data_IF_684326050655
#
_entry.id   IF_684326050655
#
_cell.length_a   1.000
_cell.length_b   1.000
_cell.length_c   1.000
_cell.angle_alpha   90.00
_cell.angle_beta   90.00
_cell.angle_gamma   90.00
#
_symmetry.space_group_name_H-M   'P 1'
#
loop_
_entity.id
_entity.type
_entity.pdbx_description
1 polymer ?
#
# COMPACT_ATOMS: atom_id res chain seq x y z
N UNK A 1 19.87 -1.26 62.54
CA UNK A 1 20.43 -1.03 61.31
C UNK A 1 19.31 -1.39 60.20
N UNK A 2 18.86 -0.36 60.06
CA UNK A 2 17.38 0.02 58.90
C UNK A 2 18.14 -0.05 57.43
N UNK A 3 18.15 -1.00 56.67
CA UNK A 3 18.33 0.01 55.22
C UNK A 3 16.91 0.33 54.30
N UNK A 4 17.05 1.50 54.21
CA UNK A 4 16.08 1.78 53.15
C UNK A 4 16.21 1.20 51.38
N UNK A 5 15.10 0.93 51.10
CA UNK A 5 14.87 0.98 49.74
C UNK A 5 15.11 1.81 48.71
N UNK A 6 15.96 2.13 47.99
CA UNK A 6 15.52 3.06 46.54
C UNK A 6 14.97 2.59 45.48
N UNK A 7 13.60 3.37 45.30
CA UNK A 7 12.90 3.88 44.85
C UNK A 7 13.17 4.54 43.34
N UNK A 8 13.90 3.80 42.01
CA UNK A 8 14.19 4.53 40.98
C UNK A 8 12.70 5.04 40.42
N UNK A 9 12.67 6.45 40.30
CA UNK A 9 11.42 7.13 39.42
C UNK A 9 11.88 6.81 38.08
N UNK A 10 10.97 6.01 37.54
CA UNK A 10 11.20 6.79 35.73
C UNK A 10 10.12 7.78 34.99
N UNK A 11 11.25 8.44 34.44
CA UNK A 11 10.62 9.55 33.87
C UNK A 11 10.12 9.87 32.93
N UNK A 12 8.69 9.53 32.33
CA UNK A 12 8.27 9.68 31.32
C UNK A 12 8.85 11.11 30.91
N UNK A 13 9.56 11.03 29.92
CA UNK A 13 9.41 12.62 28.92
C UNK A 13 8.27 13.09 27.82
N UNK A 14 6.95 12.91 28.57
CA UNK A 14 5.96 13.48 27.28
C UNK A 14 6.29 14.82 26.52
N UNK A 15 7.41 14.80 25.48
CA UNK A 15 7.14 15.60 24.30
C UNK A 15 6.13 15.96 24.05
N UNK A 16 5.34 17.56 25.11
CA UNK A 16 4.67 17.75 24.24
C UNK A 16 4.98 18.60 23.02
N UNK A 17 4.21 18.22 21.83
CA UNK A 17 3.96 18.14 20.53
C UNK A 17 3.26 19.98 20.93
N UNK A 18 3.59 20.92 20.27
CA UNK A 18 3.03 21.86 19.94
C UNK A 18 2.17 21.50 18.63
N UNK A 19 1.22 21.58 19.23
CA UNK A 19 -0.19 21.32 18.19
C UNK A 19 -0.35 23.31 17.36
N UNK A 20 -0.33 23.19 16.17
CA UNK A 20 -0.40 24.23 15.64
C UNK A 20 -1.73 24.30 14.91
N UNK A 21 -2.59 25.62 14.37
CA UNK A 21 -3.45 25.60 13.72
C UNK A 21 -2.73 25.79 11.40
N UNK A 22 -3.03 25.03 11.33
CA UNK A 22 -2.43 25.02 9.65
C UNK A 22 -3.08 25.42 8.83
N UNK A 23 -2.77 26.72 8.35
CA UNK A 23 -3.18 26.56 6.88
C UNK A 23 -2.89 26.34 5.59
N UNK A 24 -3.43 25.83 5.06
CA UNK A 24 -3.13 25.25 3.21
C UNK A 24 -3.98 25.97 2.37
N UNK A 25 -3.14 26.79 1.35
CA UNK A 25 -3.92 26.95 0.26
C UNK A 25 -3.62 25.96 -0.63
N UNK A 26 -5.01 25.36 -0.81
CA UNK A 26 -5.41 24.01 -2.14
C UNK A 26 -5.27 24.53 -3.42
N UNK A 27 -5.08 25.88 -3.88
CA UNK A 27 -5.55 26.39 -4.94
C UNK A 27 -6.75 26.34 -5.35
N UNK A 28 -7.33 27.18 -6.87
CA UNK A 28 -8.59 27.09 -7.75
C UNK A 28 -9.53 26.17 -6.99
N UNK A 29 -10.67 26.68 -7.42
CA UNK A 29 -12.04 25.70 -7.30
C UNK A 29 -11.44 23.87 -8.77
N UNK A 30 -11.31 24.63 -9.96
CA UNK A 30 -10.84 24.22 -10.90
C UNK A 30 -9.67 23.14 -10.46
N UNK A 31 -8.57 23.30 -9.96
CA UNK A 31 -7.21 22.27 -9.56
C UNK A 31 -7.71 21.55 -8.85
N UNK A 32 -8.36 21.56 -7.85
CA UNK A 32 -8.92 20.78 -6.41
C UNK A 32 -9.76 20.12 -6.82
N UNK A 33 -11.07 20.43 -7.75
CA UNK A 33 -11.83 19.42 -8.57
C UNK A 33 -11.28 18.44 -9.47
N UNK A 34 -9.95 18.91 -9.92
CA UNK A 34 -9.39 17.87 -10.88
C UNK A 34 -8.73 16.33 -9.91
N UNK A 35 -8.03 17.28 -8.62
CA UNK A 35 -7.21 16.89 -8.18
C UNK A 35 -7.61 15.39 -7.20
N UNK A 36 -8.65 15.94 -6.83
CA UNK A 36 -9.76 15.24 -5.90
C UNK A 36 -10.69 14.55 -6.59
N UNK A 37 -10.55 14.16 -8.30
CA UNK A 37 -11.70 13.47 -9.27
C UNK A 37 -13.23 14.03 -8.58
N UNK A 38 -13.27 15.10 -7.96
CA UNK A 38 -14.55 15.60 -8.00
C UNK A 38 -15.24 15.94 -9.42
N UNK A 39 -17.04 15.75 -9.62
CA UNK A 39 -17.27 15.01 -8.69
C UNK A 39 -17.32 12.93 -8.67
N UNK A 40 -16.98 12.71 -7.80
CA UNK A 40 -16.28 11.11 -7.79
C UNK A 40 -16.92 10.03 -7.46
N UNK A 41 -18.23 10.21 -7.37
CA UNK A 41 -19.23 9.18 -6.41
C UNK A 41 -20.73 9.48 -7.44
N UNK A 42 -20.36 10.30 -8.25
CA UNK A 42 -21.78 10.77 -8.91
C UNK A 42 -22.21 10.01 -10.71
N UNK A 43 -23.90 9.77 -10.76
CA UNK A 43 -23.90 9.89 -12.18
C UNK A 43 -24.85 11.00 -12.32
N UNK A 44 -25.91 10.75 -12.67
CA UNK A 44 -27.86 11.45 -12.46
C UNK A 44 -27.53 11.68 -10.66
N UNK A 45 -27.07 10.39 -10.22
CA UNK A 45 -27.99 10.41 -8.56
C UNK A 45 -26.22 10.56 -7.91
N UNK A 46 -26.23 11.04 -7.28
CA UNK A 46 -24.67 10.91 -6.48
C UNK A 46 -24.96 9.73 -5.32
N UNK A 47 -23.96 9.37 -5.16
CA UNK A 47 -24.42 8.09 -4.08
C UNK A 47 -23.69 8.65 -2.71
N UNK A 48 -22.91 9.70 -2.49
CA UNK A 48 -22.52 11.11 -1.80
C UNK A 48 -22.57 11.43 -1.91
N UNK A 49 -23.93 12.65 -2.03
CA UNK A 49 -23.74 14.25 -2.38
C UNK A 49 -23.17 15.38 -1.89
N UNK A 50 -21.90 14.73 -1.98
CA UNK A 50 -21.19 15.78 -1.01
C UNK A 50 -20.98 17.08 -1.80
N UNK A 51 -20.22 18.29 -1.15
CA UNK A 51 -19.59 19.52 -1.82
C UNK A 51 -18.11 19.33 -2.26
N UNK A 52 -17.53 20.29 -3.15
CA UNK A 52 -15.84 19.84 -3.03
C UNK A 52 -15.10 20.13 -1.60
N UNK A 53 -15.64 21.14 -0.92
CA UNK A 53 -15.07 20.89 0.38
C UNK A 53 -15.37 19.71 1.28
N UNK A 54 -16.07 19.06 0.87
CA UNK A 54 -16.68 18.03 2.10
C UNK A 54 -15.98 16.99 0.93
N UNK A 55 -15.78 16.68 0.26
CA UNK A 55 -14.96 15.63 -0.59
C UNK A 55 -13.37 15.97 0.45
N UNK A 56 -12.62 17.09 -0.11
CA UNK A 56 -11.44 17.40 0.53
C UNK A 56 -11.50 16.94 1.79
N UNK A 57 -12.38 17.69 3.00
CA UNK A 57 -12.22 17.16 4.19
C UNK A 57 -11.71 15.96 4.85
N UNK A 58 -13.07 15.18 3.61
CA UNK A 58 -13.24 13.99 3.98
C UNK A 58 -11.64 12.93 3.99
N UNK A 59 -11.07 13.51 2.14
CA UNK A 59 -9.44 12.26 2.33
C UNK A 59 -8.49 13.34 3.33
N UNK A 60 -8.95 14.58 3.79
CA UNK A 60 -7.38 15.02 4.38
C UNK A 60 -7.93 14.63 5.58
N UNK A 61 -9.15 14.49 6.25
CA UNK A 61 -9.39 13.50 7.80
C UNK A 61 -8.43 12.58 7.86
N UNK A 62 -8.71 11.64 6.43
CA UNK A 62 -8.30 10.55 6.32
C UNK A 62 -6.73 9.90 6.61
N UNK A 63 -6.09 11.60 6.04
CA UNK A 63 -4.50 11.54 6.18
C UNK A 63 -3.77 11.94 7.46
N UNK A 64 -4.82 12.70 8.19
CA UNK A 64 -4.29 13.21 9.40
C UNK A 64 -4.59 12.06 10.49
N UNK A 65 -5.22 11.09 10.80
CA UNK A 65 -5.70 10.36 11.21
C UNK A 65 -4.83 9.03 10.91
N UNK A 66 -4.69 8.74 9.84
CA UNK A 66 -3.69 7.85 9.52
C UNK A 66 -2.47 8.21 9.94
N UNK A 67 -2.02 9.62 10.09
CA UNK A 67 -0.84 9.94 10.97
C UNK A 67 -0.79 10.10 11.92
N UNK A 68 -1.94 9.04 12.79
CA UNK A 68 -2.05 9.04 14.43
C UNK A 68 -2.31 10.56 14.92
N UNK A 69 -2.99 11.82 14.08
CA UNK A 69 -3.42 12.52 14.86
C UNK A 69 -5.09 12.20 15.43
N UNK A 70 -5.50 11.89 16.61
CA UNK A 70 -6.71 11.52 16.59
C UNK A 70 -7.41 12.54 16.85
N UNK A 71 -6.85 13.64 17.41
CA UNK A 71 -7.92 14.82 18.13
C UNK A 71 -7.60 15.67 16.31
N UNK A 72 -6.80 15.87 15.70
CA UNK A 72 -6.73 16.67 14.58
C UNK A 72 -8.42 17.01 13.80
N UNK A 73 -8.87 17.89 13.26
CA UNK A 73 -9.86 18.43 12.72
C UNK A 73 -9.11 19.56 11.39
N UNK A 74 -10.42 18.90 9.97
CA UNK A 74 -10.05 19.71 8.82
C UNK A 74 -11.08 20.40 8.39
N UNK A 75 -11.17 21.40 8.34
CA UNK A 75 -12.26 21.95 7.85
C UNK A 75 -11.80 22.53 6.14
N UNK A 76 -12.41 22.52 5.41
CA UNK A 76 -12.39 23.15 3.98
C UNK A 76 -13.03 24.24 3.57
N UNK A 77 -12.68 25.65 3.54
CA UNK A 77 -13.26 26.84 2.83
C UNK A 77 -13.17 27.43 1.71
N UNK A 78 -14.44 27.52 0.63
CA UNK A 78 -13.87 28.29 -0.63
C UNK A 78 -13.98 29.67 -0.53
N UNK A 79 -13.07 30.28 -0.71
CA UNK A 79 -12.65 31.80 -0.79
C UNK A 79 -12.43 32.65 -2.34
N UNK A 80 -13.14 33.64 -2.76
CA UNK A 80 -12.59 34.04 -4.55
C UNK A 80 -12.15 32.97 -5.34
N UNK A 81 -12.54 31.36 -5.13
CA UNK A 81 -12.35 30.81 -6.10
C UNK A 81 -10.95 30.24 -5.81
N UNK A 82 -10.91 30.02 -4.33
CA UNK A 82 -9.96 29.43 -4.49
C UNK A 82 -10.10 28.46 -2.80
N UNK A 83 -9.48 27.49 -2.88
CA UNK A 83 -9.88 26.41 -1.60
C UNK A 83 -8.52 26.58 -0.72
N UNK A 84 -8.76 26.57 0.24
CA UNK A 84 -8.15 26.54 1.81
C UNK A 84 -8.69 25.34 2.90
N UNK A 85 -7.33 24.90 3.29
CA UNK A 85 -8.03 23.50 4.41
C UNK A 85 -7.15 24.13 5.69
N UNK A 86 -7.97 24.58 6.66
CA UNK A 86 -7.32 24.61 8.07
C UNK A 86 -7.44 23.43 9.17
N UNK A 87 -6.08 22.95 9.50
CA UNK A 87 -5.58 21.13 10.09
C UNK A 87 -5.43 21.82 11.42
N UNK A 88 -6.31 21.62 12.39
CA UNK A 88 -5.72 22.06 13.60
C UNK A 88 -5.50 20.65 14.21
N UNK A 89 -4.40 20.39 15.50
CA UNK A 89 -4.12 19.42 16.01
C UNK A 89 -3.02 18.46 15.21
N UNK A 90 -2.38 19.06 14.56
CA UNK A 90 -1.27 18.85 14.13
C UNK A 90 -0.04 19.48 13.89
N UNK A 91 1.63 18.66 14.04
CA UNK A 91 2.30 19.65 14.04
C UNK A 91 2.63 21.09 13.25
N UNK A 92 3.46 22.05 13.58
CA UNK A 92 3.93 23.11 12.74
C UNK A 92 4.90 21.88 11.27
N UNK A 93 3.95 22.19 9.68
CA UNK A 93 4.69 22.21 8.87
C UNK A 93 4.12 21.06 7.89
N UNK A 94 2.70 20.47 8.75
CA UNK A 94 2.27 19.35 8.24
C UNK A 94 1.64 19.80 6.97
N UNK A 95 1.45 21.27 6.38
CA UNK A 95 1.49 21.73 5.28
C UNK A 95 2.32 20.90 4.10
N UNK A 96 3.26 20.78 4.40
CA UNK A 96 4.51 20.46 3.15
C UNK A 96 4.10 19.06 2.45
N UNK A 97 4.01 18.06 3.50
CA UNK A 97 3.79 16.71 2.58
C UNK A 97 2.20 16.85 2.00
N UNK A 98 1.25 17.89 2.17
CA UNK A 98 0.33 17.59 1.53
C UNK A 98 0.43 18.15 -0.12
N UNK A 99 1.00 19.94 0.22
CA UNK A 99 1.16 20.68 -0.85
C UNK A 99 2.19 19.87 -1.52
N UNK A 100 3.32 19.23 -1.53
CA UNK A 100 4.19 18.04 -2.22
C UNK A 100 3.62 17.53 -2.88
N UNK A 101 2.15 16.25 -2.38
CA UNK A 101 1.45 15.59 -3.08
C UNK A 101 0.57 16.13 -4.27
N UNK A 102 -0.08 17.26 -3.73
CA UNK A 102 -1.06 18.17 -4.83
C UNK A 102 0.02 18.48 -6.02
N UNK A 103 0.98 18.86 -5.72
CA UNK A 103 2.26 19.43 -6.76
C UNK A 103 2.26 18.52 -7.96
N UNK A 104 2.96 16.83 -6.51
CA UNK A 104 3.18 15.98 -7.90
C UNK A 104 1.44 15.39 -8.44
N UNK A 105 0.26 15.56 -7.75
CA UNK A 105 -0.79 15.41 -8.27
C UNK A 105 -1.29 16.36 -9.83
N UNK A 106 -0.24 17.96 -9.66
CA UNK A 106 -0.48 18.33 -11.14
C UNK A 106 0.29 17.59 -11.94
N UNK A 107 1.21 17.22 -12.00
CA UNK A 107 2.04 16.64 -13.35
C UNK A 107 1.38 14.84 -13.51
N UNK A 108 0.70 14.72 -12.58
CA UNK A 108 -0.64 13.66 -12.84
C UNK A 108 -1.34 13.68 -13.80
N UNK A 109 -2.31 15.19 -13.61
CA UNK A 109 -3.37 15.59 -14.66
C UNK A 109 -2.45 16.13 -15.52
N UNK A 110 -1.35 16.77 -15.50
CA UNK A 110 -1.00 16.74 -17.10
C UNK A 110 -0.48 15.43 -18.16
N UNK A 111 0.29 14.41 -17.08
CA UNK A 111 0.10 13.25 -17.42
C UNK A 111 -1.40 12.74 -18.41
N UNK A 112 -2.56 12.68 -17.58
CA UNK A 112 -3.77 12.16 -17.70
C UNK A 112 -4.27 12.78 -18.64
N UNK A 113 -4.16 14.53 -18.71
CA UNK A 113 -4.77 15.40 -20.12
C UNK A 113 -4.00 15.15 -21.55
N UNK A 114 -2.57 13.99 -21.03
CA UNK A 114 -1.91 13.82 -22.61
C UNK A 114 -2.54 12.85 -22.73
N UNK A 115 -2.66 11.79 -21.71
CA UNK A 115 -3.01 10.22 -22.31
C UNK A 115 -4.39 9.97 -23.04
N UNK A 116 -5.08 11.21 -22.41
CA UNK A 116 -6.59 11.23 -23.13
C UNK A 116 -6.72 12.47 -24.69
N UNK A 117 -5.48 12.89 -24.61
CA UNK A 117 -5.59 13.94 -25.73
C UNK A 117 -4.61 12.85 -27.15
N UNK A 118 -4.69 11.80 -26.84
CA UNK A 118 -3.51 10.90 -27.59
C UNK A 118 -4.51 9.65 -28.13
N UNK A 119 -5.89 9.57 -27.43
CA UNK A 119 -6.94 8.80 -27.48
C UNK A 119 -6.90 7.66 -26.94
N UNK A 120 -5.89 7.59 -25.90
CA UNK A 120 -5.72 6.33 -24.94
C UNK A 120 -6.44 6.07 -23.97
N UNK A 121 -7.23 7.28 -23.29
CA UNK A 121 -7.90 7.27 -21.47
C UNK A 121 -9.35 6.66 -21.85
N UNK A 122 -9.55 5.78 -21.26
CA UNK A 122 -10.85 4.87 -21.47
C UNK A 122 -11.92 5.91 -20.71
N UNK A 123 -13.15 5.70 -21.41
CA UNK A 123 -14.18 6.52 -20.53
C UNK A 123 -14.59 6.03 -19.53
N UNK A 124 -14.39 4.82 -18.50
CA UNK A 124 -14.70 5.05 -17.60
C UNK A 124 -13.23 5.23 -16.43
N UNK A 125 -12.45 5.57 -16.42
CA UNK A 125 -11.34 5.86 -16.12
C UNK A 125 -11.46 7.21 -15.50
N UNK A 126 -10.84 7.34 -13.83
CA UNK A 126 -10.96 8.61 -12.81
C UNK A 126 -9.54 8.28 -12.63
N UNK A 127 -8.45 9.91 -13.10
CA UNK A 127 -7.43 10.43 -12.18
C UNK A 127 -7.84 10.11 -10.96
N UNK A 128 -7.02 9.38 -10.20
CA UNK A 128 -6.99 9.13 -8.80
C UNK A 128 -5.69 9.28 -7.85
N UNK A 129 -5.71 10.19 -7.72
CA UNK A 129 -4.23 10.44 -6.46
C UNK A 129 -4.18 9.39 -5.43
N UNK A 130 -3.29 8.87 -4.48
CA UNK A 130 -3.59 8.39 -3.40
C UNK A 130 -3.69 9.55 -2.04
N UNK A 131 -5.11 10.27 -1.83
CA UNK A 131 -5.49 10.88 -1.15
C UNK A 131 -5.98 9.81 0.07
N UNK A 132 -5.63 11.19 1.27
CA UNK A 132 -5.88 10.32 2.74
C UNK A 132 -4.95 9.05 2.93
N UNK A 133 -3.76 8.74 2.53
CA UNK A 133 -2.47 8.19 3.00
C UNK A 133 -1.99 8.90 4.30
N UNK A 134 -1.38 8.60 5.06
CA UNK A 134 -0.40 8.79 5.84
C UNK A 134 0.68 10.08 5.03
N UNK A 135 0.86 10.98 5.28
CA UNK A 135 1.74 12.04 4.51
C UNK A 135 2.98 12.20 5.54
N UNK A 136 2.76 11.76 6.71
CA UNK A 136 4.23 12.03 7.62
C UNK A 136 4.54 10.97 8.52
N UNK A 137 4.02 10.15 9.46
CA UNK A 137 4.24 9.39 10.19
C UNK A 137 4.64 7.94 9.68
N UNK A 138 4.49 8.09 8.20
CA UNK A 138 4.94 7.13 7.56
C UNK A 138 6.22 5.95 7.90
N UNK A 139 5.46 4.65 7.42
CA UNK A 139 6.54 3.07 8.28
C UNK A 139 7.10 3.11 6.69
N UNK A 140 6.28 3.32 6.27
CA UNK A 140 6.88 2.24 4.60
C UNK A 140 6.22 2.87 3.68
N UNK A 141 6.55 2.26 1.83
CA UNK A 141 6.05 2.90 0.41
C UNK A 141 5.41 1.45 0.16
N UNK A 142 4.35 1.37 -0.41
CA UNK A 142 3.32 0.75 -1.25
C UNK A 142 3.73 0.85 -3.15
N UNK A 143 4.43 0.37 -3.80
CA UNK A 143 3.99 0.60 -4.90
C UNK A 143 3.62 -0.65 -5.61
N UNK A 144 2.32 -0.16 -6.02
CA UNK A 144 1.13 -0.85 -7.02
C UNK A 144 1.16 -0.35 -8.07
N UNK A 145 0.28 -1.37 -8.91
CA UNK A 145 -0.04 -0.77 -10.39
C UNK A 145 -0.96 -0.02 -10.34
N UNK A 146 -2.18 -0.14 -9.72
CA UNK A 146 -3.07 1.01 -10.22
C UNK A 146 -4.19 0.64 -8.98
N UNK A 147 -5.07 1.92 -8.70
CA UNK A 147 -6.14 1.64 -7.68
C UNK A 147 -7.59 1.38 -8.05
N UNK A 148 -8.15 0.46 -7.50
CA UNK A 148 -9.66 -0.33 -8.10
C UNK A 148 -10.55 0.85 -7.99
N UNK A 149 -11.46 1.19 -9.37
CA UNK A 149 -12.20 2.13 -9.64
C UNK A 149 -13.38 2.25 -8.25
N UNK A 150 -13.42 1.47 -7.27
CA UNK A 150 -14.46 1.19 -6.19
C UNK A 150 -14.06 1.78 -4.94
N UNK A 151 -12.79 1.88 -4.95
CA UNK A 151 -12.15 2.64 -3.79
C UNK A 151 -12.28 4.27 -4.36
N UNK A 152 -12.21 4.53 -5.27
CA UNK A 152 -13.11 5.99 -5.07
C UNK A 152 -14.23 5.76 -5.33
N UNK A 153 -15.04 5.48 -6.07
CA UNK A 153 -16.67 5.73 -6.23
C UNK A 153 -17.52 5.22 -5.19
N UNK A 154 -16.66 4.53 -4.50
CA UNK A 154 -18.18 3.57 -3.43
C UNK A 154 -17.11 3.73 -1.89
N UNK A 155 -16.52 3.50 -1.82
CA UNK A 155 -15.63 3.59 -0.41
C UNK A 155 -15.33 4.98 -0.45
N UNK A 156 -14.64 5.91 -1.11
CA UNK A 156 -13.73 7.31 -0.90
C UNK A 156 -12.90 6.92 -0.01
N UNK A 157 -12.17 5.66 -0.46
CA UNK A 157 -10.92 5.18 0.73
C UNK A 157 -9.95 4.65 -0.21
N UNK A 158 -8.82 4.94 -0.23
CA UNK A 158 -7.53 4.16 -1.08
C UNK A 158 -7.60 2.89 -0.44
N UNK A 159 -7.38 2.73 0.65
CA UNK A 159 -7.37 1.60 1.79
C UNK A 159 -7.97 0.65 1.65
N UNK A 160 -9.41 1.03 0.70
CA UNK A 160 -10.46 0.02 1.19
C UNK A 160 -10.47 -0.75 -0.13
N UNK A 161 -9.87 -1.92 -0.31
CA UNK A 161 -10.00 -2.87 -1.63
C UNK A 161 -9.30 -4.32 -1.19
N UNK A 162 -9.69 -4.91 -2.02
CA UNK A 162 -9.12 -7.07 -1.34
C UNK A 162 -7.99 -6.66 -1.28
N UNK A 163 -7.06 -6.02 -1.89
CA UNK A 163 -5.72 -5.82 -2.42
C UNK A 163 -5.04 -5.23 -1.06
N UNK A 164 -5.84 -3.68 -0.45
CA UNK A 164 -4.82 -3.40 0.54
C UNK A 164 -5.69 -3.61 1.98
N UNK A 165 -6.64 -4.32 2.21
CA UNK A 165 -7.46 -5.02 3.18
C UNK A 165 -6.72 -6.42 3.48
N UNK A 166 -6.81 -7.37 2.40
CA UNK A 166 -5.51 -8.58 2.44
C UNK A 166 -3.87 -7.80 3.31
N UNK A 167 -3.59 -6.98 2.69
CA UNK A 167 -2.09 -6.22 3.15
C UNK A 167 -1.96 -6.26 4.56
N UNK A 168 -3.03 -5.39 4.82
CA UNK A 168 -3.03 -5.16 6.16
C UNK A 168 -3.22 -6.17 7.22
N UNK A 169 -4.41 -7.24 6.79
CA UNK A 169 -4.30 -9.06 7.59
C UNK A 169 -2.80 -9.12 7.69
N UNK A 170 -1.92 -9.12 6.95
CA UNK A 170 -0.65 -9.87 6.50
C UNK A 170 0.43 -8.78 7.34
N UNK A 171 0.09 -7.56 7.37
CA UNK A 171 0.68 -7.16 8.58
C UNK A 171 0.48 -7.20 9.81
N UNK A 172 -1.18 -7.01 10.04
CA UNK A 172 -1.57 -7.59 11.36
C UNK A 172 -0.79 -9.02 11.97
N UNK A 173 -0.81 -9.71 11.05
CA UNK A 173 -0.35 -11.60 11.87
C UNK A 173 1.24 -11.10 11.92
N UNK A 174 1.85 -9.99 11.40
CA UNK A 174 3.52 -10.18 11.54
C UNK A 174 3.29 -8.88 12.74
N UNK A 175 2.19 -8.52 13.55
CA UNK A 175 2.89 -8.18 14.90
C UNK A 175 2.45 -6.64 14.73
N UNK A 176 1.74 -6.15 13.75
CA UNK A 176 1.50 -4.46 13.14
C UNK A 176 -0.20 -4.57 13.77
N UNK A 177 -0.14 -3.24 15.02
CA UNK A 177 -1.67 -2.86 14.84
C UNK A 177 -2.76 -3.13 14.42
N UNK A 178 -3.90 -3.40 13.83
CA UNK A 178 -4.74 -3.00 12.62
C UNK A 178 -4.78 -1.61 12.68
N UNK A 179 -4.91 -0.84 13.71
CA UNK A 179 -4.93 0.56 13.73
C UNK A 179 -3.87 1.57 13.58
N UNK A 180 -2.54 1.02 12.84
CA UNK A 180 -1.55 1.76 12.78
C UNK A 180 -1.38 0.93 11.43
N UNK A 181 -1.49 0.06 10.66
CA UNK A 181 -1.36 -0.37 9.05
C UNK A 181 -1.43 0.54 8.45
N UNK A 182 -2.39 1.22 8.15
CA UNK A 182 -2.38 2.59 6.93
C UNK A 182 -0.72 3.35 7.16
N UNK A 183 0.00 3.65 8.39
CA UNK A 183 0.84 3.98 8.00
C UNK A 183 1.98 3.38 7.60
N UNK A 184 1.88 2.08 7.35
CA UNK A 184 2.91 1.07 6.55
C UNK A 184 1.93 1.18 5.19
N UNK A 185 1.01 1.15 5.02
CA UNK A 185 0.42 1.40 3.69
C UNK A 185 0.37 2.62 2.70
N UNK A 186 1.45 3.25 2.53
CA UNK A 186 1.66 4.85 1.64
C UNK A 186 1.56 3.99 0.22
N UNK A 187 0.72 4.33 -0.34
CA UNK A 187 0.78 3.93 -1.85
C UNK A 187 1.62 4.88 -2.68
N UNK A 188 2.09 4.37 -3.59
CA UNK A 188 2.49 5.24 -5.14
C UNK A 188 2.00 4.09 -5.83
N UNK A 189 0.60 4.55 -7.16
CA UNK A 189 0.74 3.49 -8.00
C UNK A 189 1.40 4.02 -9.56
N UNK A 190 1.79 3.47 -10.45
CA UNK A 190 2.64 3.76 -11.56
C UNK A 190 1.80 3.69 -12.34
N UNK A 191 0.44 3.41 -12.13
CA UNK A 191 -0.72 4.31 -12.63
C UNK A 191 -2.10 4.97 -12.24
N UNK A 192 -1.71 6.43 -11.60
CA UNK A 192 -2.68 6.72 -10.45
C UNK A 192 -4.03 7.02 -11.34
N UNK A 193 -4.52 5.84 -12.03
CA UNK A 193 -6.21 5.71 -12.44
C UNK A 193 -6.77 4.71 -11.86
N UNK A 194 -7.73 5.61 -11.66
CA UNK A 194 -9.00 4.51 -11.07
C UNK A 194 -9.49 4.28 -11.92
N UNK A 195 -9.58 2.76 -12.23
CA UNK A 195 -9.95 1.41 -13.26
C UNK A 195 -10.57 0.27 -12.92
N UNK A 196 -11.43 -0.56 -13.52
CA UNK A 196 -11.83 -1.95 -13.22
C UNK A 196 -11.04 -2.77 -12.95
N UNK A 197 -11.13 -3.38 -11.24
CA UNK A 197 -9.87 -4.31 -10.87
C UNK A 197 -9.37 -5.45 -12.00
N UNK A 198 -9.97 -5.47 -13.47
CA UNK A 198 -9.34 -6.68 -14.60
C UNK A 198 -8.43 -5.09 -15.10
N UNK A 199 -8.82 -4.44 -15.33
CA UNK A 199 -7.95 -3.31 -16.48
C UNK A 199 -6.50 -3.13 -16.64
N UNK A 200 -5.82 -4.33 -15.77
CA UNK A 200 -4.37 -4.52 -15.68
C UNK A 200 -3.47 -4.27 -16.82
N UNK A 201 -3.68 -5.37 -17.67
CA UNK A 201 -3.12 -5.36 -19.43
C UNK A 201 -3.25 -3.94 -19.75
N UNK A 202 -4.94 -3.42 -19.94
CA UNK A 202 -5.35 -2.20 -20.83
C UNK A 202 -4.05 -0.93 -20.33
N UNK A 203 -3.09 -1.34 -19.14
CA UNK A 203 -2.58 0.13 -18.61
C UNK A 203 -1.38 0.06 -18.86
N UNK A 204 -0.90 -1.23 -19.52
CA UNK A 204 0.85 -1.29 -19.89
C UNK A 204 1.11 -0.24 -20.86
N UNK A 205 1.05 0.18 -21.19
CA UNK A 205 1.25 1.18 -22.07
C UNK A 205 1.18 3.04 -21.80
N UNK A 206 0.86 3.07 -20.53
CA UNK A 206 0.10 4.61 -20.00
C UNK A 206 1.11 4.86 -18.98
N UNK A 207 2.54 3.76 -18.66
CA UNK A 207 3.27 4.23 -17.58
C UNK A 207 4.02 5.29 -18.18
N UNK A 208 4.21 5.51 -18.85
CA UNK A 208 5.48 6.80 -19.16
C UNK A 208 4.81 8.29 -19.10
N UNK A 209 2.99 8.29 -19.44
CA UNK A 209 2.64 9.83 -18.89
C UNK A 209 2.73 10.07 -17.95
N UNK A 210 3.08 9.01 -16.54
CA UNK A 210 3.16 9.34 -15.50
C UNK A 210 4.07 9.52 -14.85
N UNK A 211 5.33 9.51 -15.51
CA UNK A 211 7.02 9.19 -14.80
C UNK A 211 7.11 10.65 -13.91
N UNK A 212 7.04 11.39 -14.57
CA UNK A 212 7.32 12.72 -13.55
C UNK A 212 6.46 12.26 -12.42
N UNK A 213 5.47 12.36 -12.16
CA UNK A 213 4.45 12.43 -11.44
C UNK A 213 4.96 10.74 -10.33
N UNK A 214 5.29 9.59 -10.63
CA UNK A 214 5.75 8.93 -10.35
C UNK A 214 7.00 8.86 -9.23
N UNK A 215 8.01 9.10 -10.27
CA UNK A 215 9.41 9.62 -9.42
C UNK A 215 9.72 10.81 -8.72
N UNK A 216 8.70 11.40 -8.78
CA UNK A 216 8.47 12.72 -7.78
C UNK A 216 8.22 12.19 -6.33
N UNK A 217 7.20 11.22 -6.88
CA UNK A 217 6.18 10.57 -5.23
C UNK A 217 7.50 9.71 -4.35
N UNK A 218 7.89 9.22 -5.35
CA UNK A 218 9.49 8.17 -4.89
C UNK A 218 10.47 8.76 -4.33
N UNK A 219 10.74 10.25 -4.84
CA UNK A 219 11.47 10.85 -4.23
C UNK A 219 10.74 11.30 -2.81
N UNK A 220 9.76 12.35 -2.91
CA UNK A 220 9.02 12.87 -1.57
C UNK A 220 8.92 11.78 -0.19
N UNK A 221 8.22 10.62 -0.73
CA UNK A 221 7.52 9.60 0.01
C UNK A 221 8.29 8.38 0.61
N UNK A 222 9.70 7.94 0.13
CA UNK A 222 10.70 7.19 0.69
C UNK A 222 11.60 7.70 1.64
N UNK A 223 11.06 8.98 1.94
CA UNK A 223 11.55 9.81 3.42
C UNK A 223 10.99 10.71 4.09
N UNK A 224 11.33 10.20 5.56
CA UNK A 224 11.08 11.34 6.60
C UNK A 224 11.44 12.56 6.06
N UNK A 225 10.89 13.24 7.29
CA UNK A 225 10.49 15.30 6.92
C UNK A 225 12.33 15.63 7.36
N UNK A 226 13.20 14.59 8.50
CA UNK A 226 14.24 14.34 8.96
C UNK A 226 15.38 13.65 8.15
N UNK A 227 14.80 12.98 6.69
CA UNK A 227 15.69 12.80 5.96
C UNK A 227 16.00 11.24 6.41
N UNK A 228 15.36 10.43 7.14
CA UNK A 228 15.57 9.25 6.99
C UNK A 228 14.75 8.40 6.05
N UNK A 229 15.25 7.21 5.55
CA UNK A 229 14.85 6.54 4.18
C UNK A 229 14.16 5.74 4.80
N UNK A 230 12.64 5.46 4.21
CA UNK A 230 11.67 3.91 4.56
C UNK A 230 12.13 3.25 3.17
N UNK A 231 11.65 2.05 4.14
CA UNK A 231 10.99 0.68 3.21
C UNK A 231 9.89 0.76 2.14
N UNK A 232 11.07 0.15 0.91
CA UNK A 232 9.26 -0.27 -0.17
C UNK A 232 8.70 -1.45 -0.15
N UNK A 233 7.90 -1.63 -0.82
CA UNK A 233 7.78 -2.75 -1.95
C UNK A 233 6.64 -2.71 -2.16
N UNK A 234 7.41 -3.34 -3.15
CA UNK A 234 7.21 -3.82 -5.45
C UNK A 234 6.60 -4.65 -5.43
N UNK A 235 4.97 -4.42 -5.79
CA UNK A 235 3.60 -5.35 -5.37
C UNK A 235 3.66 -5.82 -7.06
N UNK A 236 3.64 -6.69 -7.14
CA UNK A 236 3.32 -7.54 -8.71
C UNK A 236 4.39 -7.23 -10.07
N UNK A 237 4.31 -7.69 -11.12
CA UNK A 237 5.06 -7.72 -12.15
C UNK A 237 5.64 -6.28 -12.62
N UNK A 238 4.38 -5.79 -13.37
CA UNK A 238 4.30 -4.32 -13.60
C UNK A 238 5.37 -3.47 -12.77
N UNK A 239 4.63 -3.32 -11.60
CA UNK A 239 5.85 -2.21 -10.80
C UNK A 239 7.23 -2.96 -10.45
N UNK A 240 7.56 -4.36 -10.28
CA UNK A 240 9.12 -4.59 -10.68
C UNK A 240 9.91 -4.05 -12.09
N UNK A 241 8.76 -4.54 -13.09
CA UNK A 241 9.64 -4.08 -14.29
C UNK A 241 9.89 -2.31 -14.23
N UNK A 242 8.66 -1.57 -13.52
CA UNK A 242 8.91 -0.06 -13.76
C UNK A 242 10.12 0.19 -12.77
N UNK A 243 10.70 -0.60 -12.07
CA UNK A 243 11.75 -0.06 -11.01
C UNK A 243 13.10 -0.65 -11.98
N UNK A 244 12.72 -1.53 -12.57
CA UNK A 244 14.25 -1.80 -13.33
C UNK A 244 14.38 -0.66 -14.68
N UNK A 245 13.07 -0.23 -15.59
CA UNK A 245 13.19 0.67 -15.88
C UNK A 245 13.56 2.16 -15.97
N UNK A 246 12.78 2.58 -14.24
CA UNK A 246 13.42 3.88 -13.41
C UNK A 246 14.41 4.31 -12.93
N UNK A 247 15.35 2.83 -12.34
CA UNK A 247 16.45 2.59 -11.69
C UNK A 247 17.45 2.01 -12.22
N UNK A 248 17.33 0.79 -13.00
CA UNK A 248 17.95 -0.11 -13.34
C UNK A 248 18.21 -1.34 -12.28
N UNK A 249 17.74 -1.61 -11.18
CA UNK A 249 18.02 -3.42 -10.61
C UNK A 249 16.98 -4.06 -11.12
N UNK A 250 16.87 -5.15 -11.19
CA UNK A 250 15.84 -6.32 -11.61
C UNK A 250 15.08 -6.72 -9.99
N UNK A 251 13.80 -7.09 -9.39
CA UNK A 251 13.92 -7.34 -8.35
C UNK A 251 12.81 -8.56 -8.57
N UNK A 252 13.05 -9.45 -7.83
CA UNK A 252 12.23 -10.49 -8.22
C UNK A 252 11.23 -10.49 -6.45
N UNK A 253 10.33 -11.90 -6.84
CA UNK A 253 9.50 -11.90 -5.64
C UNK A 253 10.16 -12.00 -4.53
N UNK A 254 10.44 -11.62 -3.06
CA UNK A 254 11.53 -11.85 -2.18
C UNK A 254 12.58 -11.71 -2.86
N UNK A 255 12.65 -10.90 -3.85
CA UNK A 255 14.32 -10.58 -4.58
C UNK A 255 14.59 -8.54 -3.28
N UNK A 256 15.85 -9.05 -2.87
CA UNK A 256 16.30 -7.46 -2.51
C UNK A 256 17.06 -6.67 -3.38
N UNK A 257 16.56 -5.19 -3.22
CA UNK A 257 17.34 -4.40 -4.50
C UNK A 257 17.22 -2.93 -3.55
N UNK A 258 18.66 -2.10 -4.18
CA UNK A 258 18.36 -0.64 -3.59
C UNK A 258 17.85 0.50 -5.16
N UNK A 259 17.37 1.44 -5.04
CA UNK A 259 17.29 2.20 -5.61
C UNK A 259 17.49 3.42 -5.15
N UNK A 260 18.00 4.25 -5.70
CA UNK A 260 18.64 6.07 -5.61
C UNK A 260 17.40 7.43 -6.21
N UNK A 261 16.66 7.80 -5.22
CA UNK A 261 15.68 8.30 -6.17
C UNK A 261 16.13 9.85 -6.14
N UNK A 262 16.80 10.32 -5.04
CA UNK A 262 18.06 11.20 -5.41
C UNK A 262 19.54 11.27 -5.08
N UNK A 263 20.40 11.74 -5.18
CA UNK A 263 21.75 11.65 -4.69
C UNK A 263 21.90 11.38 -3.57
N UNK A 264 22.51 11.10 -3.00
CA UNK A 264 22.75 10.26 -0.76
C UNK A 264 22.08 9.53 -0.20
N UNK A 265 20.22 9.44 -1.11
CA UNK A 265 19.55 8.54 -0.38
C UNK A 265 19.40 7.38 -1.35
N UNK A 266 19.22 6.00 -0.45
CA UNK A 266 19.57 4.61 -0.56
C UNK A 266 18.11 4.34 -0.38
N UNK A 267 17.08 3.89 -0.99
CA UNK A 267 16.18 3.10 -0.55
C UNK A 267 15.97 1.80 -0.54
N UNK A 268 15.78 0.80 0.38
CA UNK A 268 15.73 -0.51 -0.01
C UNK A 268 14.64 -0.81 -0.25
N UNK A 269 14.35 -2.29 -1.30
CA UNK A 269 13.12 -2.29 -1.82
C UNK A 269 13.23 -3.90 -2.16
N UNK A 270 12.04 -4.24 -1.45
CA UNK A 270 11.66 -5.61 -1.51
C UNK A 270 10.49 -6.01 -2.49
N UNK A 271 10.97 -7.12 -3.79
CA UNK A 271 10.13 -7.46 -4.21
C UNK A 271 8.95 -8.14 -3.94
N UNK A 272 7.07 -8.08 -4.01
CA UNK A 272 6.38 -8.94 -3.79
C UNK A 272 5.28 -9.38 -4.78
N UNK A 273 4.90 -11.06 -4.68
CA UNK A 273 3.86 -10.59 -5.40
C UNK A 273 2.60 -9.55 -5.45
N UNK A 274 1.85 -9.34 -6.46
CA UNK A 274 0.92 -8.82 -6.31
C UNK A 274 -0.10 -9.30 -5.06
N UNK A 275 -0.92 -8.46 -3.93
CA UNK A 275 -1.48 -8.88 -3.15
C UNK A 275 -2.39 -9.40 -3.80
N UNK A 276 -3.52 -9.48 -4.75
CA UNK A 276 -4.47 -10.14 -4.92
C UNK A 276 -4.24 -11.40 -6.07
N UNK A 277 -2.65 -11.48 -5.90
CA UNK A 277 -2.14 -13.15 -7.19
C UNK A 277 -2.50 -14.38 -6.29
N UNK A 278 -2.47 -14.07 -4.99
CA UNK A 278 -3.04 -15.52 -4.24
C UNK A 278 -4.62 -15.96 -4.60
N UNK A 279 -5.31 -15.19 -4.96
CA UNK A 279 -6.57 -15.66 -5.59
C UNK A 279 -6.72 -16.43 -6.34
N UNK A 280 -5.57 -15.99 -8.05
CA UNK A 280 -5.72 -16.36 -8.87
C UNK A 280 -4.55 -18.29 -8.83
N UNK A 281 -3.56 -17.78 -8.17
CA UNK A 281 -2.46 -18.92 -8.00
C UNK A 281 -3.25 -19.95 -7.10
N UNK A 282 -4.11 -19.39 -5.85
CA UNK A 282 -5.10 -20.70 -5.74
C UNK A 282 -6.38 -21.58 -6.77
N UNK A 283 -6.62 -20.73 -7.69
CA UNK A 283 -8.09 -21.18 -8.35
C UNK A 283 -7.84 -22.48 -9.19
N UNK A 284 -8.56 -23.51 -8.48
CA UNK A 284 -8.30 -24.88 -9.29
C UNK A 284 -8.68 -24.82 -10.56
N UNK A 285 -9.14 -23.65 -11.34
CA UNK A 285 -9.10 -23.21 -12.60
C UNK A 285 -8.07 -23.22 -13.37
N UNK A 286 -7.21 -22.69 -13.02
CA UNK A 286 -5.92 -22.09 -13.33
C UNK A 286 -4.86 -23.17 -13.70
N UNK A 287 -5.66 -24.77 -13.47
CA UNK A 287 -5.09 -25.85 -13.91
C UNK A 287 -5.40 -26.81 -13.95
N UNK A 288 -5.01 -28.07 -14.85
CA UNK A 288 -5.21 -29.15 -14.93
C UNK A 288 -4.95 -30.59 -14.78
N UNK A 289 -6.50 -31.49 -14.66
CA UNK A 289 -6.56 -32.73 -14.57
C UNK A 289 -6.95 -33.15 -13.10
N UNK A 290 -7.24 -34.65 -12.76
CA UNK A 290 -7.83 -34.87 -11.53
C UNK A 290 -6.98 -34.04 -10.28
N UNK A 291 -6.24 -33.51 -10.39
CA UNK A 291 -5.37 -33.01 -9.10
C UNK A 291 -5.34 -31.35 -9.33
N UNK A 292 -5.98 -31.16 -10.29
CA UNK A 292 -6.14 -29.58 -10.07
C UNK A 292 -6.41 -28.38 -8.95
N UNK A 293 -7.70 -29.19 -8.28
CA UNK A 293 -7.33 -28.59 -6.66
C UNK A 293 -6.20 -28.78 -5.56
N UNK A 294 -5.39 -29.95 -6.04
CA UNK A 294 -4.13 -30.19 -5.24
C UNK A 294 -3.09 -29.25 -5.35
N UNK A 295 -2.81 -28.77 -6.76
CA UNK A 295 -1.74 -28.08 -7.46
C UNK A 295 -2.19 -26.05 -6.78
N UNK A 296 -3.53 -25.92 -6.79
CA UNK A 296 -3.87 -24.88 -6.51
C UNK A 296 -3.89 -24.54 -5.03
N UNK A 297 -4.05 -25.53 -4.31
CA UNK A 297 -3.89 -25.82 -3.23
C UNK A 297 -2.32 -25.42 -2.67
N UNK A 298 -1.25 -26.06 -3.24
CA UNK A 298 -0.01 -25.74 -3.33
C UNK A 298 0.84 -24.43 -3.77
N UNK A 299 0.07 -24.17 -4.60
CA UNK A 299 0.61 -22.89 -5.59
C UNK A 299 0.31 -21.63 -3.96
N UNK A 300 -0.90 -21.75 -3.88
CA UNK A 300 -1.73 -20.76 -2.66
C UNK A 300 -0.96 -20.98 -1.19
N UNK A 301 -0.65 -22.01 -1.11
CA UNK A 301 0.20 -22.27 0.30
C UNK A 301 1.95 -21.73 0.08
N UNK A 302 2.19 -21.72 -0.92
CA UNK A 302 3.18 -20.41 -1.43
C UNK A 302 3.49 -19.23 -1.66
N UNK A 303 2.48 -18.82 -2.20
CA UNK A 303 1.84 -17.24 -2.15
C UNK A 303 2.08 -17.00 -0.87
N UNK A 304 0.89 -17.77 0.04
CA UNK A 304 0.78 -16.75 1.62
C UNK A 304 1.96 -17.07 2.51
N UNK A 305 2.97 -18.18 2.23
CA UNK A 305 4.42 -18.18 2.23
C UNK A 305 5.43 -17.16 1.97
N UNK A 306 4.96 -16.79 1.09
CA UNK A 306 6.08 -15.36 -0.19
C UNK A 306 5.38 -14.19 0.85
N UNK A 307 4.06 -13.95 0.67
CA UNK A 307 3.53 -12.66 1.06
C UNK A 307 3.52 -12.48 2.85
N UNK A 308 3.12 -13.47 3.69
CA UNK A 308 3.83 -13.12 4.90
C UNK A 308 5.18 -12.67 4.92
N UNK A 309 5.89 -13.44 4.06
CA UNK A 309 7.36 -13.37 4.73
C UNK A 309 7.46 -11.62 4.03
N UNK A 310 6.92 -11.06 2.87
CA UNK A 310 7.09 -9.87 2.26
C UNK A 310 6.48 -8.90 3.50
N UNK A 311 5.48 -8.84 4.28
CA UNK A 311 4.48 -8.51 4.80
C UNK A 311 4.95 -7.96 6.32
N UNK A 312 6.05 -9.06 6.78
CA UNK A 312 7.04 -9.49 7.73
C UNK A 312 7.92 -8.40 7.50
N UNK A 313 9.11 -8.76 6.78
CA UNK A 313 9.84 -7.68 6.58
C UNK A 313 9.43 -6.20 6.47
N UNK A 314 8.59 -5.41 5.63
CA UNK A 314 7.73 -4.52 5.85
C UNK A 314 7.32 -4.07 6.94
N UNK A 315 6.77 -4.79 7.88
CA UNK A 315 6.58 -4.64 9.74
C UNK A 315 8.09 -3.87 10.19
N UNK A 316 9.05 -5.39 10.27
CA UNK A 316 10.28 -5.25 10.29
C UNK A 316 10.96 -4.26 10.31
N UNK A 317 11.14 -3.30 8.56
CA UNK A 317 11.70 -2.13 8.21
C UNK A 317 11.39 -0.74 8.66
N UNK A 318 9.87 -1.16 8.51
CA UNK A 318 8.95 0.12 8.64
C UNK A 318 9.00 0.11 10.50
N UNK A 319 8.85 -0.68 10.93
CA UNK A 319 9.28 -0.31 12.40
C UNK A 319 10.41 0.29 13.24
N UNK A 320 11.37 0.07 12.21
CA UNK A 320 13.08 0.67 12.86
C UNK A 320 13.67 0.57 11.65
N UNK A 321 13.71 2.12 11.27
CA UNK A 321 14.29 2.34 10.19
C UNK A 321 15.87 1.77 10.01
N UNK A 322 16.77 2.12 9.09
CA UNK A 322 17.65 1.61 8.74
C UNK A 322 18.49 0.16 9.05
N UNK A 323 17.48 -0.62 9.95
CA UNK A 323 17.96 -2.25 9.62
C UNK A 323 18.06 -2.71 8.95
N UNK A 324 19.09 -3.87 8.84
CA UNK A 324 19.28 -4.79 7.67
C UNK A 324 18.52 -5.23 7.17
N UNK A 325 18.26 -4.83 5.60
CA UNK A 325 17.22 -5.13 5.24
C UNK A 325 17.20 -7.28 4.66
N UNK A 326 19.27 -7.58 4.56
CA UNK A 326 19.16 -8.63 4.28
C UNK A 326 18.50 -9.66 5.31
N UNK A 327 19.26 -9.22 6.55
CA UNK A 327 18.95 -9.49 7.72
C UNK A 327 17.50 -10.02 8.03
N UNK A 328 16.46 -8.77 8.26
CA UNK A 328 15.81 -8.56 8.31
C UNK A 328 14.17 -9.88 7.35
N UNK A 329 15.06 -10.19 5.98
CA UNK A 329 14.36 -10.82 5.06
C UNK A 329 15.02 -12.21 5.00
N UNK A 330 15.82 -12.54 5.27
CA UNK A 330 16.31 -13.65 5.93
C UNK A 330 15.62 -14.63 7.23
N UNK A 331 15.56 -13.70 8.04
CA UNK A 331 14.77 -13.77 9.34
C UNK A 331 12.95 -14.42 9.14
N UNK A 332 12.78 -13.37 8.18
CA UNK A 332 11.23 -13.41 7.59
C UNK A 332 10.64 -14.74 6.93
N UNK A 333 11.67 -14.79 6.14
CA UNK A 333 11.55 -15.96 5.04
C UNK A 333 11.69 -17.40 6.22
N UNK A 334 12.38 -17.72 6.87
CA UNK A 334 12.92 -18.41 8.33
C UNK A 334 11.64 -18.63 8.93
N UNK A 335 11.06 -17.48 9.60
CA UNK A 335 9.91 -17.94 10.01
C UNK A 335 8.74 -18.13 9.34
N UNK A 336 8.16 -18.04 8.35
CA UNK A 336 7.07 -17.96 7.70
C UNK A 336 6.87 -19.72 6.81
N UNK A 337 8.27 -19.87 6.09
CA UNK A 337 8.31 -20.55 5.23
C UNK A 337 9.17 -22.17 5.87
N UNK A 338 9.61 -21.66 7.14
CA UNK A 338 10.51 -22.71 7.78
C UNK A 338 10.02 -23.06 8.97
N UNK A 339 9.64 -22.11 9.90
CA UNK A 339 9.55 -22.58 11.29
C UNK A 339 8.04 -22.69 11.39
N UNK A 340 7.56 -21.42 11.27
CA UNK A 340 6.05 -21.17 11.81
C UNK A 340 5.05 -21.77 10.12
N UNK A 341 5.68 -22.78 9.43
CA UNK A 341 5.04 -22.84 7.98
C UNK A 341 3.32 -23.81 8.29
N UNK A 342 3.13 -24.06 9.74
CA UNK A 342 2.19 -24.62 10.13
C UNK A 342 0.94 -23.55 10.14
N UNK A 343 1.57 -22.65 10.16
CA UNK A 343 0.58 -20.65 10.78
C UNK A 343 0.34 -20.46 9.43
N UNK A 344 1.34 -20.43 8.70
CA UNK A 344 0.88 -20.10 6.85
C UNK A 344 0.16 -21.20 6.57
N UNK A 345 -0.08 -22.64 6.39
CA UNK A 345 -1.34 -23.26 6.16
C UNK A 345 -2.67 -22.81 6.95
N UNK A 346 -2.39 -22.79 8.42
CA UNK A 346 -3.85 -22.36 8.57
C UNK A 346 -4.46 -21.26 7.83
N UNK A 347 -3.61 -20.08 7.72
CA UNK A 347 -3.99 -18.85 7.58
C UNK A 347 -4.41 -18.62 5.50
N UNK A 348 -3.35 -19.67 5.46
CA UNK A 348 -3.88 -20.22 3.95
C UNK A 348 -5.68 -20.25 3.72
N UNK A 349 -6.38 -21.54 4.46
CA UNK A 349 -7.06 -22.27 4.61
C UNK A 349 -8.06 -21.55 5.25
N UNK A 350 -7.96 -21.01 6.49
CA UNK A 350 -8.80 -20.00 6.85
C UNK A 350 -9.28 -18.26 5.88
N UNK A 351 -8.30 -17.86 5.02
CA UNK A 351 -8.52 -16.52 4.72
C UNK A 351 -8.92 -17.07 3.17
N UNK A 352 -8.25 -18.21 2.59
CA UNK A 352 -8.71 -17.72 0.88
C UNK A 352 -9.52 -19.61 0.48
N UNK A 353 -9.59 -20.04 1.73
CA UNK A 353 -10.38 -21.39 1.46
C UNK A 353 -11.47 -21.52 2.47
N UNK A 354 -11.64 -20.07 3.06
CA UNK A 354 -12.87 -20.06 4.11
C UNK A 354 -13.44 -21.06 4.98
N UNK A 355 -12.44 -22.05 4.95
CA UNK A 355 -12.37 -22.88 6.05
C UNK A 355 -12.66 -22.38 7.96
N UNK A 356 -12.99 -22.81 8.90
CA UNK A 356 -13.38 -22.72 10.27
C UNK A 356 -11.54 -22.82 10.43
N UNK A 357 -11.45 -22.08 11.57
CA UNK A 357 -10.33 -22.83 12.32
C UNK A 357 -9.52 -23.80 12.84
N UNK A 358 -10.49 -24.87 13.30
CA UNK A 358 -10.93 -26.04 13.42
C UNK A 358 -10.53 -27.04 12.05
N UNK A 359 -11.03 -26.65 11.14
CA UNK A 359 -11.25 -27.44 9.57
C UNK A 359 -9.52 -26.91 8.94
N UNK A 360 -9.50 -25.69 9.13
CA UNK A 360 -8.01 -25.46 9.00
C UNK A 360 -6.58 -26.34 9.40
N UNK A 361 -6.61 -26.21 10.87
CA UNK A 361 -5.89 -27.37 11.22
C UNK A 361 -6.20 -28.42 10.81
N UNK A 362 -7.30 -29.37 10.66
CA UNK A 362 -7.29 -30.23 10.72
C UNK A 362 -6.81 -30.75 9.08
N UNK A 363 -7.05 -29.75 7.91
CA UNK A 363 -6.49 -29.77 6.82
C UNK A 363 -4.81 -29.46 6.92
N UNK A 364 -4.37 -28.82 7.22
CA UNK A 364 -2.79 -28.94 7.93
C UNK A 364 -2.42 -29.94 8.57
N UNK A 365 -2.83 -30.17 9.00
CA UNK A 365 -2.78 -31.86 9.57
C UNK A 365 -2.06 -33.21 8.63
N UNK A 366 -2.93 -33.39 7.75
CA UNK A 366 -3.30 -34.12 6.88
C UNK A 366 -1.74 -34.45 5.62
N UNK A 367 -1.42 -35.84 5.46
CA UNK A 367 0.13 -36.02 5.02
C UNK A 367 0.63 -36.00 3.61
N UNK A 368 -0.57 -35.11 2.75
CA UNK A 368 -0.33 -34.82 1.39
C UNK A 368 -0.76 -32.97 1.59
N UNK A 369 -1.00 -32.71 2.86
CA UNK A 369 -0.37 -31.07 3.16
C UNK A 369 1.05 -30.80 3.87
N UNK A 370 0.96 -31.77 4.64
CA UNK A 370 2.59 -31.73 5.42
C UNK A 370 3.68 -32.11 4.72
N UNK A 371 3.36 -32.69 3.21
CA UNK A 371 4.63 -32.80 2.23
C UNK A 371 4.49 -31.22 1.66
N UNK A 372 3.60 -30.64 1.17
CA UNK A 372 3.56 -29.18 0.78
C UNK A 372 4.30 -28.16 1.24
N UNK A 373 3.90 -28.12 2.73
CA UNK A 373 4.14 -27.61 4.09
C UNK A 373 6.10 -27.85 4.17
N UNK A 374 6.76 -28.82 2.82
CA UNK A 374 8.09 -29.09 2.93
C UNK A 374 9.02 -28.35 1.72
N UNK A 375 7.69 -27.57 1.10
CA UNK A 375 8.41 -27.14 -0.18
C UNK A 375 7.75 -25.81 -0.53
N UNK A 376 7.56 -24.78 0.20
CA UNK A 376 6.97 -23.99 0.66
C UNK A 376 8.16 -23.05 -0.06
N UNK A 377 9.37 -23.11 -0.46
CA UNK A 377 10.51 -22.47 -1.06
C UNK A 377 10.79 -22.84 -2.23
N UNK A 378 9.88 -23.51 -2.61
CA UNK A 378 9.83 -24.10 -4.10
C UNK A 378 9.34 -23.82 -4.93
N UNK A 379 9.74 -23.50 -6.18
CA UNK A 379 8.81 -22.82 -7.40
C UNK A 379 7.53 -23.14 -7.15
N UNK A 380 6.83 -22.21 -7.68
CA UNK A 380 4.81 -22.45 -7.91
C UNK A 380 4.64 -23.37 -8.94
N UNK A 381 3.57 -24.57 -8.78
CA UNK A 381 3.41 -25.44 -9.80
C UNK A 381 2.96 -24.70 -10.96
N UNK A 382 3.35 -25.05 -12.47
CA UNK A 382 3.19 -24.22 -13.44
C UNK A 382 1.24 -24.46 -13.83
N UNK A 383 0.86 -22.97 -13.94
CA UNK A 383 -0.58 -22.82 -14.13
C UNK A 383 -0.63 -23.71 -15.89
N UNK A 384 -2.05 -23.57 -16.47
CA UNK A 384 -2.25 -23.73 -17.36
C UNK A 384 -3.32 -22.48 -18.23
N UNK A 385 -3.39 -21.97 -17.20
CA UNK A 385 -4.24 -20.66 -17.61
C UNK A 385 -3.85 -19.36 -16.75
N UNK A 386 -2.33 -18.46 -17.61
CA UNK A 386 -1.57 -17.08 -16.94
C UNK A 386 -2.67 -16.83 -15.60
N UNK A 387 -2.09 -16.26 -14.86
CA UNK A 387 -2.76 -14.25 -14.18
C UNK A 387 -3.20 -13.53 -15.22
N UNK A 388 -3.89 -12.69 -14.39
CA UNK A 388 -3.92 -11.12 -15.17
C UNK A 388 -2.55 -10.54 -14.93
N UNK A 389 -2.13 -9.33 -15.89
CA UNK A 389 -1.24 -8.78 -15.70
C UNK A 389 -1.37 -7.82 -14.28
N UNK A 390 -0.90 -8.07 -12.96
CA UNK A 390 -1.27 -7.67 -12.06
C UNK A 390 0.04 -7.11 -11.31
#
# INVERSE_FOLDING_TARGET
MFKLAGLTLVALTLSAAVHADVDVKLGSTERVTRLFAYPNNCSVICFRNWTLEQTVAHYLSQSVQRDGYADAKVLVKTDNDQLYAEITGVPDGYDKPLSALLDAGDLAYAGASKLNADGKWAYSWYLFLPLGMALENRKSVELLHFPPDYSLTQAQDYLRSNTTDRWATLLTDNGIPAGQTPAYQTIIDIAPIAAPSNAGGDLEDVYDYFKDYQTTLVKQFSQTASGTTLPMVAFGAPVRNWIKEQYGPTVGVLGLASISPAEGVNVPVLGSNHPSYIWYAADPKSYTGDDAQAKADAAGLKVMGQDLSAACWQAGMGSKPGSDAQATLNSCTQTWQVTQKVKTCELFYTSIRNLSAEQAVAKCATPSVKTQLRQLKAPLPAAAVPAPTL
#
